data_IF_639715362654
#
_entry.id   IF_639715362654
#
_cell.length_a   1.000
_cell.length_b   1.000
_cell.length_c   1.000
_cell.angle_alpha   90.00
_cell.angle_beta   90.00
_cell.angle_gamma   90.00
#
_symmetry.space_group_name_H-M   'P 1'
#
loop_
_entity.id
_entity.type
_entity.pdbx_description
1 polymer ?
#
# COMPACT_ATOMS: atom_id res chain seq x y z
N UNK A 1 -8.09 -12.01 -0.59
CA UNK A 1 -6.82 -11.07 -0.57
C UNK A 1 -5.66 -11.59 -1.38
N UNK A 2 -5.95 -13.48 -0.66
CA UNK A 2 -4.98 -14.13 -1.85
C UNK A 2 -5.07 -13.91 -3.12
N UNK A 3 -6.05 -13.94 -3.40
CA UNK A 3 -6.68 -14.34 -4.85
C UNK A 3 -6.25 -12.60 -5.82
N UNK A 4 -6.29 -11.70 -5.27
CA UNK A 4 -6.18 -10.09 -5.54
C UNK A 4 -4.34 -10.37 -5.86
N UNK A 5 -3.86 -10.98 -5.12
CA UNK A 5 -2.01 -10.95 -4.88
C UNK A 5 -1.53 -11.37 -5.70
N UNK A 6 -2.28 -12.75 -6.35
CA UNK A 6 -2.22 -13.49 -7.27
C UNK A 6 -2.25 -12.46 -8.54
N UNK A 7 -3.40 -12.13 -8.90
CA UNK A 7 -3.67 -11.61 -9.70
C UNK A 7 -2.41 -10.38 -10.01
N UNK A 8 -2.57 -9.70 -8.61
CA UNK A 8 -1.20 -8.58 -9.14
C UNK A 8 0.45 -9.46 -9.20
N UNK A 9 0.56 -10.57 -8.93
CA UNK A 9 1.96 -10.83 -9.37
C UNK A 9 1.36 -11.13 -10.85
N UNK A 10 0.46 -12.50 -10.87
CA UNK A 10 0.12 -12.37 -12.79
C UNK A 10 0.97 -11.00 -13.45
N UNK A 11 0.04 -10.14 -13.32
CA UNK A 11 0.12 -8.45 -14.13
C UNK A 11 1.59 -8.49 -13.84
N UNK A 12 2.39 -8.02 -12.74
CA UNK A 12 3.44 -7.25 -12.50
C UNK A 12 4.41 -8.03 -12.71
N UNK A 13 5.00 -9.25 -12.69
CA UNK A 13 6.39 -10.14 -12.18
C UNK A 13 6.82 -10.10 -13.56
N UNK A 14 6.00 -10.31 -14.84
CA UNK A 14 6.67 -10.44 -16.23
C UNK A 14 6.96 -9.23 -16.50
N UNK A 15 5.98 -7.68 -16.32
CA UNK A 15 6.36 -6.60 -16.27
C UNK A 15 7.94 -6.17 -16.08
N UNK A 16 8.07 -6.11 -14.76
CA UNK A 16 9.46 -6.11 -14.09
C UNK A 16 10.43 -7.08 -14.75
N UNK A 17 10.26 -8.10 -15.05
CA UNK A 17 11.03 -8.70 -15.61
C UNK A 17 11.19 -8.29 -16.88
N UNK A 18 10.41 -7.97 -17.73
CA UNK A 18 10.33 -7.33 -18.94
C UNK A 18 11.39 -6.13 -19.12
N UNK A 19 11.28 -4.91 -17.65
CA UNK A 19 12.51 -3.74 -17.83
C UNK A 19 13.62 -3.97 -17.39
N UNK A 20 14.06 -5.77 -17.27
CA UNK A 20 15.43 -5.82 -16.39
C UNK A 20 15.50 -5.72 -15.03
N UNK A 21 14.85 -5.00 -14.73
CA UNK A 21 14.92 -5.16 -13.07
C UNK A 21 14.50 -6.62 -12.49
N UNK A 22 15.23 -6.53 -11.41
CA UNK A 22 15.39 -7.64 -10.21
C UNK A 22 14.34 -7.72 -8.99
N UNK A 23 13.25 -8.97 -9.08
CA UNK A 23 12.50 -8.66 -7.94
C UNK A 23 13.03 -9.32 -6.36
N UNK A 24 13.83 -8.57 -5.75
CA UNK A 24 14.59 -9.21 -4.33
C UNK A 24 13.87 -10.50 -3.40
N UNK A 25 12.71 -10.84 -4.19
CA UNK A 25 12.72 -12.55 -3.12
C UNK A 25 12.64 -13.83 -4.32
N UNK A 26 14.27 -14.58 -2.95
CA UNK A 26 14.52 -15.82 -3.71
C UNK A 26 13.57 -17.08 -3.47
N UNK A 27 12.10 -16.87 -3.42
CA UNK A 27 11.59 -17.41 -3.44
C UNK A 27 10.17 -17.52 -4.06
N UNK A 28 10.40 -16.80 -5.04
CA UNK A 28 9.73 -15.69 -5.84
C UNK A 28 9.38 -16.76 -7.22
N UNK A 29 8.81 -18.07 -7.28
CA UNK A 29 8.10 -18.56 -8.62
C UNK A 29 6.76 -19.00 -8.84
N UNK A 30 6.85 -19.17 -10.58
CA UNK A 30 5.17 -19.22 -10.81
C UNK A 30 5.21 -20.95 -10.97
N UNK A 31 4.48 -21.66 -10.42
CA UNK A 31 4.23 -23.20 -11.05
C UNK A 31 3.80 -23.29 -12.48
N UNK A 32 3.97 -23.84 -12.95
CA UNK A 32 3.56 -24.01 -14.70
C UNK A 32 2.39 -25.54 -14.89
N UNK A 33 2.11 -25.80 -13.83
CA UNK A 33 1.04 -26.57 -14.00
C UNK A 33 -0.27 -26.03 -13.38
N UNK A 34 -0.05 -25.73 -11.71
CA UNK A 34 -1.57 -24.41 -11.52
C UNK A 34 -1.26 -23.19 -11.55
N UNK A 35 -0.14 -22.52 -12.19
CA UNK A 35 -0.41 -21.29 -12.50
C UNK A 35 0.02 -20.30 -11.28
N UNK A 36 -0.15 -21.03 -9.99
CA UNK A 36 0.17 -20.06 -8.64
C UNK A 36 1.53 -19.77 -8.34
N UNK A 37 1.53 -18.62 -7.82
CA UNK A 37 3.25 -18.22 -7.48
C UNK A 37 3.19 -18.11 -6.13
N UNK A 38 4.78 -19.14 -6.06
CA UNK A 38 5.03 -19.24 -4.77
C UNK A 38 5.63 -17.60 -4.64
N UNK A 39 5.72 -17.33 -2.84
CA UNK A 39 6.43 -15.98 -2.52
C UNK A 39 7.16 -16.33 -1.17
N UNK A 40 7.80 -15.76 -0.35
CA UNK A 40 7.95 -15.50 0.42
C UNK A 40 7.14 -14.32 1.37
N UNK A 41 6.38 -15.24 2.22
CA UNK A 41 5.45 -14.86 3.47
C UNK A 41 6.25 -13.52 4.02
N UNK A 42 4.60 -12.59 3.85
CA UNK A 42 4.77 -11.53 4.47
C UNK A 42 5.22 -11.12 5.65
N UNK A 43 6.21 -10.65 6.80
CA UNK A 43 6.06 -9.77 8.08
C UNK A 43 4.87 -9.57 8.35
N UNK A 44 3.93 -9.99 9.12
CA UNK A 44 2.61 -9.90 9.37
C UNK A 44 2.73 -8.95 10.75
N UNK A 45 3.39 -9.15 11.59
CA UNK A 45 3.68 -8.50 12.72
C UNK A 45 4.56 -6.85 12.65
N UNK A 46 4.70 -6.85 11.78
CA UNK A 46 5.21 -5.32 10.70
C UNK A 46 4.09 -4.60 10.16
N UNK A 47 3.57 -5.74 9.19
CA UNK A 47 2.27 -5.41 8.71
C UNK A 47 1.49 -4.51 9.87
N UNK A 48 1.23 -5.62 11.15
CA UNK A 48 0.07 -5.12 11.85
C UNK A 48 0.51 -3.43 12.78
N UNK A 49 1.76 -3.63 12.64
CA UNK A 49 2.59 -2.57 13.52
C UNK A 49 2.59 -0.97 12.41
N UNK A 50 2.84 -1.48 11.37
CA UNK A 50 2.42 0.13 10.10
C UNK A 50 1.08 0.08 10.15
N UNK A 51 0.11 -0.74 10.10
CA UNK A 51 -1.41 -0.22 9.51
C UNK A 51 -1.50 -0.05 11.34
N UNK A 52 -1.69 0.20 12.10
CA UNK A 52 -1.99 0.23 13.99
C UNK A 52 -1.21 2.14 13.76
N UNK A 53 -0.91 2.79 12.73
CA UNK A 53 0.03 4.32 13.00
C UNK A 53 1.41 3.93 13.72
N UNK A 54 2.06 2.58 13.88
CA UNK A 54 3.99 3.03 14.09
C UNK A 54 4.53 2.74 12.90
N UNK A 55 3.83 2.96 11.46
CA UNK A 55 4.92 2.55 10.84
C UNK A 55 5.85 4.22 10.56
N UNK A 56 7.01 3.98 9.35
CA UNK A 56 8.13 5.19 9.19
C UNK A 56 7.82 6.17 9.63
N UNK A 57 6.42 6.54 8.55
CA UNK A 57 5.91 7.85 8.33
C UNK A 57 4.55 8.03 8.69
N UNK A 58 4.30 7.01 9.27
CA UNK A 58 2.45 7.18 10.38
C UNK A 58 2.63 8.40 11.10
N UNK A 59 3.34 9.16 11.43
CA UNK A 59 2.89 10.46 12.77
C UNK A 59 3.18 11.65 11.92
N UNK A 60 4.13 11.68 10.81
CA UNK A 60 4.12 12.94 9.80
C UNK A 60 3.32 13.19 9.30
N UNK A 61 2.64 11.49 8.59
CA UNK A 61 1.31 11.65 7.78
C UNK A 61 0.47 11.84 8.57
N UNK A 62 -0.02 11.78 9.82
CA UNK A 62 -1.17 11.94 11.00
C UNK A 62 -0.76 14.05 10.90
N UNK A 63 -0.22 14.03 11.36
CA UNK A 63 0.65 15.45 11.40
C UNK A 63 0.06 16.59 10.06
N UNK A 64 0.48 15.82 9.12
CA UNK A 64 0.24 16.80 7.85
C UNK A 64 -1.07 16.61 7.49
N UNK A 65 -1.52 15.85 7.93
CA UNK A 65 -3.38 15.62 7.82
C UNK A 65 -3.62 16.93 8.53
N UNK A 66 -3.44 16.51 10.22
CA UNK A 66 -3.93 17.82 10.81
C UNK A 66 -3.43 19.11 10.81
N UNK A 67 -2.55 19.16 9.68
CA UNK A 67 -1.99 20.70 9.73
C UNK A 67 -3.08 21.51 8.45
N UNK A 68 -2.89 20.18 7.54
CA UNK A 68 -3.36 20.56 6.40
C UNK A 68 -5.26 20.72 6.15
N UNK A 69 -5.86 20.38 7.50
CA UNK A 69 -7.11 20.23 7.87
C UNK A 69 -6.79 21.73 8.39
N UNK A 70 -6.50 22.16 9.44
CA UNK A 70 -6.44 22.87 10.20
C UNK A 70 -6.31 24.48 9.51
N UNK A 71 -5.49 24.54 8.47
CA UNK A 71 -5.24 25.48 7.26
C UNK A 71 -6.53 26.17 6.58
N UNK A 72 -7.28 24.96 6.29
CA UNK A 72 -8.52 25.19 5.54
C UNK A 72 -9.77 25.39 6.15
N UNK A 73 -9.55 25.16 7.65
CA UNK A 73 -10.73 25.20 8.30
C UNK A 73 -11.99 26.52 8.07
N UNK A 74 -11.31 27.51 7.93
CA UNK A 74 -12.24 28.62 7.64
C UNK A 74 -12.93 28.69 6.42
N UNK A 75 -12.60 27.70 5.26
CA UNK A 75 -12.94 27.30 3.77
C UNK A 75 -14.53 26.46 4.27
N UNK A 76 -14.45 25.12 5.06
CA UNK A 76 -15.32 24.78 5.94
C UNK A 76 -16.56 25.50 6.86
N UNK A 77 -15.62 26.37 7.43
CA UNK A 77 -16.29 27.34 8.49
C UNK A 77 -17.32 28.82 7.03
N UNK A 78 -17.05 28.61 5.78
CA UNK A 78 -17.41 29.62 5.00
C UNK A 78 -18.62 28.94 4.37
N UNK A 79 -18.24 27.89 3.48
CA UNK A 79 -18.96 26.90 3.04
C UNK A 79 -19.95 26.65 4.18
N UNK A 80 -19.95 25.98 4.73
CA UNK A 80 -21.29 25.14 5.93
C UNK A 80 -21.67 26.50 6.32
N UNK A 81 -21.30 27.15 6.68
CA UNK A 81 -22.60 28.42 7.21
C UNK A 81 -23.23 28.95 7.05
N UNK A 82 -22.77 29.22 5.24
CA UNK A 82 -23.63 29.86 4.02
C UNK A 82 -25.02 29.15 3.73
N UNK A 83 -24.09 27.98 4.08
CA UNK A 83 -25.59 26.67 3.47
C UNK A 83 -26.56 26.50 4.55
N UNK A 84 -26.52 27.00 5.75
CA UNK A 84 -27.83 27.01 7.03
C UNK A 84 -28.09 27.91 7.24
#
# INVERSE_FOLDING_TARGET
NEDARQEFLDGYVPQIRELGLTIPDPALAKDEETGIWSYTEPDWDKLREVVTGHGPASEERLQFRRLSREDVAWVEQAVLSEAA
#
